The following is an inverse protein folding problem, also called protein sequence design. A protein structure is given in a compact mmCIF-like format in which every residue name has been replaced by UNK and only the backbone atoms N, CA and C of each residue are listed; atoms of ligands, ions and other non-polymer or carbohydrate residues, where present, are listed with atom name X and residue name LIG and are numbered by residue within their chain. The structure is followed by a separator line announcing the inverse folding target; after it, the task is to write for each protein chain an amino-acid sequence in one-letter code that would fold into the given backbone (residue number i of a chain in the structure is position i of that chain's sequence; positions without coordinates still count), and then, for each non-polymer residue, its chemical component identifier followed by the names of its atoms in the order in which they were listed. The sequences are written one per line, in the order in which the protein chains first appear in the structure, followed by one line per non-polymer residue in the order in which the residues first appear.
data_IF_085294365038
#
_entry.id   IF_085294365038
#
_cell.length_a   1.000
_cell.length_b   1.000
_cell.length_c   1.000
_cell.angle_alpha   90.00
_cell.angle_beta   90.00
_cell.angle_gamma   90.00
#
_symmetry.space_group_name_H-M   'P 1'
#
loop_
_entity.id
_entity.type
_entity.pdbx_description
1 polymer ?
#
# COMPACT_ATOMS: atom_id res chain seq x y z
N UNK A 1 4.78 -5.20 0.54
CA UNK A 1 5.66 -3.93 0.06
C UNK A 1 6.14 -3.12 1.21
N UNK A 2 7.26 -1.97 1.09
CA UNK A 2 8.20 -1.15 1.83
C UNK A 2 8.18 0.40 1.37
N UNK A 3 9.29 0.38 0.60
CA UNK A 3 10.40 -0.18 -0.18
C UNK A 3 11.62 -1.25 1.11
N UNK A 4 11.56 -2.77 1.03
CA UNK A 4 12.72 -3.48 2.23
C UNK A 4 11.89 -4.38 2.96
N UNK A 5 10.30 -4.61 2.59
CA UNK A 5 9.82 -5.91 3.20
C UNK A 5 10.15 -6.77 2.91
N UNK A 6 9.91 -8.08 2.94
CA UNK A 6 9.49 -9.12 2.63
C UNK A 6 8.17 -9.42 2.21
N UNK A 7 8.21 -10.29 1.24
CA UNK A 7 6.77 -11.02 0.79
C UNK A 7 6.25 -11.73 1.50
N UNK A 8 6.64 -12.34 2.94
CA UNK A 8 6.39 -12.81 4.06
C UNK A 8 4.78 -12.35 4.91
N UNK A 9 4.52 -10.87 4.56
CA UNK A 9 3.67 -10.74 5.39
C UNK A 9 2.35 -11.49 3.93
N UNK A 10 2.69 -11.36 2.78
CA UNK A 10 1.63 -12.11 1.78
C UNK A 10 1.53 -13.07 1.81
N UNK A 11 2.90 -13.88 2.30
CA UNK A 11 2.68 -15.21 2.31
C UNK A 11 1.87 -15.87 3.50
N UNK A 12 2.56 -15.74 5.09
CA UNK A 12 2.03 -16.08 6.06
C UNK A 12 0.42 -14.87 6.66
N UNK A 13 0.73 -13.78 6.02
CA UNK A 13 -0.69 -13.17 6.57
C UNK A 13 -1.77 -12.33 5.93
N UNK A 14 -1.28 -13.12 4.61
CA UNK A 14 -2.68 -12.95 4.08
C UNK A 14 -3.17 -14.40 2.39
N UNK A 15 -1.89 -14.52 1.88
CA UNK A 15 -2.94 -14.99 0.94
C UNK A 15 -2.14 -16.92 0.54
N UNK A 16 -0.73 -16.98 1.22
CA UNK A 16 -0.39 -18.06 1.67
C UNK A 16 -1.55 -19.45 2.24
N UNK A 17 -1.09 -20.66 2.51
CA UNK A 17 -2.08 -21.92 2.69
C UNK A 17 -2.03 -22.16 4.14
N UNK A 18 -0.92 -21.19 4.80
CA UNK A 18 -0.73 -20.93 6.44
C UNK A 18 -0.22 -19.44 6.38
N UNK A 19 -1.18 -19.41 7.77
CA UNK A 19 -1.07 -17.90 8.18
C UNK A 19 -0.84 -18.25 9.66
N UNK A 20 0.29 -17.40 10.29
CA UNK A 20 0.37 -17.10 11.83
C UNK A 20 -0.87 -16.35 12.42
N UNK A 21 -1.11 -17.46 13.84
CA UNK A 21 -2.24 -16.62 14.48
C UNK A 21 -1.15 -15.52 15.74
N UNK A 22 -1.89 -14.59 15.18
CA UNK A 22 -0.88 -13.09 16.16
C UNK A 22 -2.40 -12.51 16.63
N UNK A 23 -3.40 -13.10 16.49
CA UNK A 23 -4.67 -12.33 17.75
C UNK A 23 -5.48 -10.78 16.50
N UNK A 24 -6.14 -10.36 17.14
CA UNK A 24 -7.16 -9.11 16.84
C UNK A 24 -6.09 -8.08 17.18
N UNK A 25 -6.03 -6.47 17.24
CA UNK A 25 -5.77 -5.54 17.16
C UNK A 25 -5.71 -5.10 19.04
N UNK A 26 -6.51 -5.49 19.36
CA UNK A 26 -7.16 -5.28 20.99
C UNK A 26 -6.95 -6.51 22.05
N UNK A 27 -6.47 -7.54 21.00
CA UNK A 27 -6.62 -8.95 21.70
C UNK A 27 -4.97 -9.97 21.15
N UNK A 28 -4.39 -9.79 21.10
CA UNK A 28 -3.43 -9.96 20.59
C UNK A 28 -2.63 -11.55 21.41
N UNK A 29 -2.48 -12.31 20.39
CA UNK A 29 -1.72 -13.69 20.90
C UNK A 29 -0.82 -13.72 21.98
N UNK A 30 -0.66 -13.98 22.72
CA UNK A 30 0.96 -14.40 23.74
C UNK A 30 1.37 -15.90 22.75
N UNK A 31 2.92 -15.32 23.31
CA UNK A 31 3.91 -16.40 22.55
C UNK A 31 3.53 -18.02 23.13
N UNK A 32 3.76 -19.31 22.95
CA UNK A 32 4.18 -19.56 21.54
C UNK A 32 3.29 -18.82 19.98
N UNK A 33 3.90 -18.48 19.68
CA UNK A 33 2.82 -17.98 18.30
C UNK A 33 3.11 -19.78 17.34
N UNK A 34 1.53 -19.46 16.69
CA UNK A 34 1.26 -20.64 15.87
C UNK A 34 1.05 -20.50 14.62
N UNK A 35 1.24 -21.66 13.99
CA UNK A 35 0.46 -21.74 12.49
C UNK A 35 -0.67 -22.32 12.15
N UNK A 36 -1.57 -21.97 11.63
CA UNK A 36 -2.92 -22.39 11.56
C UNK A 36 -2.76 -22.46 10.09
N UNK A 37 -4.01 -23.52 9.08
CA UNK A 37 -4.78 -23.40 7.79
C UNK A 37 -5.16 -22.14 7.55
N UNK A 38 -4.94 -21.63 6.50
CA UNK A 38 -5.66 -20.57 5.96
C UNK A 38 -6.56 -20.83 5.01
N UNK A 39 -7.52 -20.29 5.55
CA UNK A 39 -9.49 -20.51 4.96
C UNK A 39 -9.76 -19.50 3.67
N UNK A 40 -9.01 -18.48 3.82
CA UNK A 40 -8.81 -17.41 2.81
C UNK A 40 -7.65 -17.44 2.09
N UNK A 41 -6.92 -18.46 1.75
CA UNK A 41 -5.53 -18.87 0.84
C UNK A 41 -6.49 -18.95 -0.97
N UNK A 42 -5.55 -17.96 -1.52
CA UNK A 42 -5.85 -18.26 -2.69
C UNK A 42 -5.79 -19.48 -3.80
N UNK A 43 -4.79 -20.35 -2.78
CA UNK A 43 -4.27 -21.39 -3.71
C UNK A 43 -5.05 -22.49 -4.29
N UNK A 44 -6.49 -22.35 -3.75
CA UNK A 44 -7.57 -23.23 -4.44
C UNK A 44 -8.10 -23.01 -5.69
N UNK A 45 -7.70 -21.92 -6.15
CA UNK A 45 -8.18 -21.10 -7.18
C UNK A 45 -6.59 -20.82 -8.29
N UNK A 46 -5.55 -20.51 -7.84
CA UNK A 46 -4.17 -20.19 -8.72
C UNK A 46 -2.70 -20.98 -7.99
N UNK A 47 -1.97 -21.71 -8.71
CA UNK A 47 -0.65 -21.37 -8.26
C UNK A 47 -0.22 -20.00 -7.36
N UNK A 48 0.17 -19.96 -6.07
CA UNK A 48 1.00 -18.31 -5.61
C UNK A 48 2.51 -18.83 -5.62
N UNK A 49 2.96 -17.30 -6.26
CA UNK A 49 4.27 -17.29 -6.19
C UNK A 49 5.00 -15.87 -5.20
N UNK A 50 5.47 -16.40 -4.45
CA UNK A 50 5.97 -14.75 -3.42
C UNK A 50 7.47 -14.80 -3.48
N UNK A 51 7.59 -13.50 -3.84
CA UNK A 51 8.85 -12.56 -4.42
C UNK A 51 9.33 -11.88 -3.33
N UNK A 52 9.83 -12.23 -2.91
CA UNK A 52 11.81 -11.02 -1.86
C UNK A 52 11.94 -10.13 -3.39
N UNK A 53 11.90 -9.06 -3.45
CA UNK A 53 12.90 -8.49 -4.17
C UNK A 53 14.62 -8.66 -3.37
N UNK A 54 15.26 -7.76 -4.08
CA UNK A 54 16.70 -8.20 -3.61
C UNK A 54 16.92 -7.49 -2.66
N UNK A 55 17.69 -8.17 -1.95
CA UNK A 55 18.11 -7.64 -0.07
C UNK A 55 16.92 -7.88 0.96
N UNK A 56 15.40 -8.32 0.67
CA UNK A 56 14.69 -8.67 1.77
C UNK A 56 14.17 -9.92 1.66
N UNK A 57 14.06 -9.87 3.33
CA UNK A 57 13.37 -11.41 3.35
C UNK A 57 14.37 -12.71 2.93
N UNK A 58 14.71 -13.87 2.41
CA UNK A 58 16.22 -14.01 1.93
C UNK A 58 16.65 -13.77 0.72
N UNK A 59 16.09 -12.84 0.30
CA UNK A 59 16.60 -12.64 -1.19
C UNK A 59 18.09 -11.93 -0.85
N UNK A 60 19.37 -12.28 -1.37
CA UNK A 60 20.25 -11.66 -0.87
C UNK A 60 21.41 -11.24 -2.69
N UNK A 61 21.72 -10.48 -3.02
CA UNK A 61 22.70 -10.25 -4.14
C UNK A 61 24.05 -10.86 -4.20
N UNK A 62 24.32 -11.12 -5.57
CA UNK A 62 25.54 -12.19 -5.28
C UNK A 62 26.75 -11.98 -4.50
N UNK A 63 27.38 -13.07 -4.86
CA UNK A 63 28.78 -12.27 -4.39
C UNK A 63 29.81 -11.14 -4.83
N UNK A 64 30.37 -10.48 -3.78
CA UNK A 64 30.55 -9.20 -4.30
C UNK A 64 29.89 -8.12 -5.28
N UNK A 65 28.79 -8.24 -5.23
CA UNK A 65 27.45 -7.37 -5.47
C UNK A 65 26.89 -6.16 -4.41
N UNK A 66 27.09 -4.62 -5.21
CA UNK A 66 27.34 -3.86 -4.31
C UNK A 66 25.38 -3.86 -4.12
N UNK A 67 24.40 -3.93 -2.66
CA UNK A 67 23.40 -4.12 -3.13
C UNK A 67 21.96 -3.38 -3.40
N UNK A 68 23.28 -1.61 -2.89
CA UNK A 68 22.16 -0.52 -3.66
C UNK A 68 21.79 -0.06 -5.09
N UNK A 69 23.21 -0.98 -5.85
CA UNK A 69 22.71 -0.91 -7.37
C UNK A 69 21.01 -1.91 -7.64
N UNK A 70 20.44 -2.19 -6.55
CA UNK A 70 19.15 -2.71 -6.76
C UNK A 70 17.85 -2.16 -5.98
N UNK A 71 18.37 -0.17 -5.62
CA UNK A 71 17.74 -0.13 -5.25
C UNK A 71 17.17 1.37 -5.49
N UNK A 72 17.14 1.49 -6.96
CA UNK A 72 16.37 2.30 -7.62
C UNK A 72 14.88 1.81 -8.15
N UNK A 73 14.11 2.39 -8.39
CA UNK A 73 12.85 2.43 -9.35
C UNK A 73 12.66 1.00 -10.40
N UNK A 74 13.75 1.45 -11.17
CA UNK A 74 14.19 1.32 -12.39
C UNK A 74 14.77 -0.73 -12.24
N UNK A 75 15.72 -0.68 -11.12
CA UNK A 75 16.69 -1.97 -11.07
C UNK A 75 15.65 -2.96 -10.36
N UNK A 76 15.02 -2.04 -9.44
CA UNK A 76 13.53 -3.04 -8.49
C UNK A 76 13.01 -3.90 -9.54
N UNK A 77 12.76 -2.61 -10.44
CA UNK A 77 11.15 -3.37 -11.53
C UNK A 77 12.26 -4.51 -12.32
N UNK A 78 13.47 -4.09 -12.61
CA UNK A 78 14.28 -5.11 -13.77
C UNK A 78 14.77 -6.03 -13.18
N UNK A 79 15.18 -6.77 -12.01
CA UNK A 79 15.78 -7.79 -11.10
C UNK A 79 14.37 -8.63 -10.83
N UNK A 80 13.39 -8.07 -10.29
CA UNK A 80 12.08 -8.58 -9.97
C UNK A 80 11.11 -9.68 -11.15
N UNK A 81 11.31 -7.95 -12.50
CA UNK A 81 10.79 -8.73 -14.16
C UNK A 81 12.05 -9.73 -14.57
N UNK A 82 13.14 -9.84 -14.42
CA UNK A 82 13.92 -10.63 -15.02
C UNK A 82 13.79 -12.46 -14.09
N UNK A 83 13.43 -12.12 -12.96
CA UNK A 83 13.50 -13.38 -12.05
C UNK A 83 11.95 -14.01 -12.67
N UNK A 84 10.69 -12.94 -12.95
CA UNK A 84 9.73 -13.56 -13.03
C UNK A 84 9.37 -14.23 -14.71
N UNK A 85 9.97 -13.88 -15.56
CA UNK A 85 10.70 -14.62 -16.98
C UNK A 85 11.35 -15.95 -16.74
N UNK A 86 12.61 -15.90 -15.76
CA UNK A 86 13.31 -16.71 -15.59
C UNK A 86 11.80 -17.85 -15.07
N UNK A 87 11.41 -17.85 -14.00
CA UNK A 87 10.32 -18.62 -12.94
C UNK A 87 9.64 -19.03 -14.21
N UNK A 88 8.65 -18.16 -14.82
CA UNK A 88 8.00 -18.63 -15.74
C UNK A 88 8.51 -19.70 -16.97
N UNK A 89 9.51 -19.46 -17.52
CA UNK A 89 10.64 -20.41 -18.11
C UNK A 89 10.63 -21.95 -18.22
N UNK A 90 11.50 -21.60 -16.36
CA UNK A 90 11.68 -22.72 -15.66
C UNK A 90 10.44 -23.88 -15.27
N UNK A 91 9.29 -23.41 -15.50
CA UNK A 91 8.20 -24.31 -14.97
C UNK A 91 7.21 -24.21 -15.81
N UNK A 92 7.87 -23.78 -17.35
CA UNK A 92 6.88 -23.97 -18.50
C UNK A 92 5.84 -23.32 -18.73
N UNK A 93 5.12 -22.07 -17.92
CA UNK A 93 4.16 -21.49 -17.48
C UNK A 93 4.00 -20.49 -18.07
N UNK A 94 4.76 -20.23 -19.74
CA UNK A 94 4.66 -18.88 -20.68
C UNK A 94 2.85 -18.66 -21.10
N UNK A 95 2.01 -19.33 -20.94
CA UNK A 95 0.81 -19.92 -21.49
C UNK A 95 -0.22 -19.88 -20.59
N UNK A 96 0.23 -19.69 -19.20
CA UNK A 96 -0.37 -19.78 -18.13
C UNK A 96 -1.05 -18.19 -17.82
N UNK A 97 -2.04 -17.62 -17.48
CA UNK A 97 -2.92 -16.58 -16.92
C UNK A 97 -2.05 -16.15 -16.00
N UNK A 98 -1.50 -14.99 -15.70
CA UNK A 98 -0.89 -14.26 -14.75
C UNK A 98 -1.47 -13.51 -14.21
N UNK A 99 -1.31 -12.73 -12.73
CA UNK A 99 -1.62 -11.49 -12.54
C UNK A 99 -0.34 -11.17 -11.64
N UNK A 100 -0.18 -9.95 -11.30
CA UNK A 100 0.65 -9.87 -10.02
C UNK A 100 -0.41 -8.98 -8.74
N UNK A 101 0.08 -9.46 -8.03
CA UNK A 101 -0.27 -8.64 -6.92
C UNK A 101 0.42 -7.64 -5.80
N UNK A 102 0.19 -6.25 -5.84
CA UNK A 102 1.14 -5.47 -4.90
C UNK A 102 0.58 -5.02 -4.27
N UNK A 103 0.95 -4.72 -2.91
CA UNK A 103 0.66 -4.23 -1.61
C UNK A 103 1.32 -2.98 -1.27
N UNK A 104 1.24 -2.22 -0.45
CA UNK A 104 1.89 -0.93 -0.47
C UNK A 104 2.64 -0.13 -1.69
N UNK A 105 4.11 -0.13 -0.98
CA UNK A 105 4.95 -0.04 -2.87
C UNK A 105 5.47 -0.95 -3.49
N UNK A 106 4.59 -2.14 -3.00
CA UNK A 106 4.61 -3.33 -4.21
C UNK A 106 3.38 -3.20 -5.01
N UNK A 107 2.75 -1.72 -5.09
CA UNK A 107 1.72 -1.54 -6.06
C UNK A 107 2.63 -0.34 -7.07
N UNK A 108 3.09 0.33 -6.95
CA UNK A 108 4.09 1.21 -7.79
C UNK A 108 5.25 -0.10 -8.46
N UNK A 109 5.60 -1.64 -8.21
CA UNK A 109 6.28 -2.61 -8.31
C UNK A 109 5.41 -3.05 -9.19
N UNK A 110 4.35 -3.32 -8.79
CA UNK A 110 3.35 -3.90 -9.75
C UNK A 110 3.21 -3.32 -11.12
N UNK A 111 2.82 -1.80 -10.89
CA UNK A 111 2.72 -1.15 -12.31
C UNK A 111 3.97 -1.02 -13.29
N UNK A 112 5.12 -1.06 -12.47
CA UNK A 112 6.43 -0.93 -13.07
C UNK A 112 6.21 -1.99 -14.06
N UNK A 113 6.33 -3.45 -13.37
CA UNK A 113 6.02 -4.80 -14.07
C UNK A 113 5.57 -4.58 -15.12
N UNK A 114 4.33 -4.04 -15.13
CA UNK A 114 3.67 -4.61 -16.21
C UNK A 114 3.67 -4.19 -17.69
N UNK A 115 4.11 -2.99 -17.45
CA UNK A 115 5.35 -2.44 -18.71
C UNK A 115 6.62 -2.98 -18.84
N UNK A 116 6.81 -3.63 -18.02
CA UNK A 116 8.59 -4.03 -18.24
C UNK A 116 8.43 -5.11 -18.83
N UNK A 117 7.62 -6.46 -18.39
CA UNK A 117 7.53 -7.64 -18.65
C UNK A 117 6.84 -7.80 -20.15
N UNK A 118 5.66 -6.95 -20.16
CA UNK A 118 5.70 -6.74 -22.13
C UNK A 118 6.38 -5.95 -23.01
N UNK A 119 7.31 -4.99 -22.65
CA UNK A 119 8.50 -4.62 -23.74
C UNK A 119 9.57 -5.09 -23.65
N UNK A 120 9.71 -5.48 -22.97
CA UNK A 120 10.89 -6.38 -22.77
C UNK A 120 11.20 -7.47 -22.90
N UNK A 121 10.35 -8.43 -22.58
CA UNK A 121 10.38 -9.70 -23.10
C UNK A 121 8.84 -10.75 -23.62
N UNK A 122 7.60 -9.40 -23.73
CA UNK A 122 7.09 -10.06 -24.45
C UNK A 122 6.11 -10.73 -23.68
N UNK A 123 6.00 -10.78 -22.57
CA UNK A 123 4.71 -11.64 -21.61
C UNK A 123 4.01 -10.68 -20.98
N UNK A 124 2.86 -10.96 -21.37
CA UNK A 124 2.14 -10.11 -20.96
C UNK A 124 0.82 -10.31 -19.36
N UNK A 125 0.35 -9.89 -18.79
CA UNK A 125 -0.22 -9.96 -17.87
C UNK A 125 -2.13 -10.24 -17.92
N UNK A 126 -2.45 -10.92 -17.50
CA UNK A 126 -3.81 -11.12 -17.17
C UNK A 126 -4.49 -9.84 -16.44
N UNK A 127 -3.88 -9.25 -15.66
CA UNK A 127 -4.52 -8.42 -14.54
C UNK A 127 -3.87 -8.14 -13.59
N UNK A 128 -3.90 -6.74 -12.63
CA UNK A 128 -3.13 -5.58 -11.51
C UNK A 128 -4.05 -6.39 -10.43
N UNK A 129 -3.84 -6.07 -9.08
CA UNK A 129 -4.20 -6.53 -7.93
C UNK A 129 -3.73 -5.74 -6.95
N UNK A 130 -4.18 -4.35 -7.12
CA UNK A 130 -3.27 -3.23 -6.26
C UNK A 130 -4.07 -3.26 -5.13
N UNK A 131 -3.16 -3.27 -3.43
CA UNK A 131 -3.96 -3.47 -2.44
C UNK A 131 -3.25 -2.52 -1.64
N UNK A 132 -3.81 -1.19 -1.49
CA UNK A 132 -3.48 -0.16 -0.19
C UNK A 132 -2.36 0.94 -1.33
N UNK A 133 -2.92 1.32 -2.38
CA UNK A 133 -1.99 1.80 -3.31
C UNK A 133 -1.33 2.97 -3.03
N UNK A 134 0.23 3.22 -3.37
CA UNK A 134 0.62 3.81 -3.86
C UNK A 134 1.37 4.58 -5.47
N UNK A 135 0.53 4.75 -6.16
CA UNK A 135 1.03 4.97 -7.59
C UNK A 135 1.42 6.86 -7.75
N UNK A 136 1.24 7.42 -7.27
CA UNK A 136 1.66 8.63 -6.83
C UNK A 136 1.99 9.24 -5.16
N UNK A 137 3.16 9.50 -5.52
CA UNK A 137 4.03 9.44 -4.19
C UNK A 137 3.59 10.97 -4.02
N UNK A 138 3.03 11.92 -4.24
CA UNK A 138 3.00 13.24 -3.96
C UNK A 138 1.58 13.54 -3.02
N UNK A 139 0.74 12.49 -3.16
CA UNK A 139 -0.41 11.87 -2.30
C UNK A 139 -0.06 11.93 -0.80
N UNK A 140 1.13 11.14 -0.74
CA UNK A 140 1.53 10.74 0.95
C UNK A 140 2.69 11.85 1.37
N UNK A 141 3.52 12.66 0.31
CA UNK A 141 5.01 13.52 1.04
C UNK A 141 3.97 15.09 1.21
N UNK A 142 3.90 14.53 3.41
CA UNK A 142 3.85 16.12 3.50
C UNK A 142 5.25 16.64 3.88
N UNK A 143 5.40 17.82 2.90
CA UNK A 143 6.94 18.66 2.72
C UNK A 143 6.03 19.80 2.33
N UNK A 144 6.82 21.07 2.72
CA UNK A 144 6.50 22.44 2.27
C UNK A 144 6.37 22.51 1.01
N UNK A 145 5.09 23.33 0.56
CA UNK A 145 4.61 23.06 -1.14
C UNK A 145 3.97 21.79 -1.69
N UNK A 146 3.89 20.62 -1.01
CA UNK A 146 2.79 20.08 -1.06
C UNK A 146 1.47 19.71 0.09
N UNK A 147 0.61 20.63 -0.67
CA UNK A 147 -0.91 20.70 0.03
C UNK A 147 -1.37 19.30 -0.17
N UNK A 148 -1.51 18.73 -1.48
CA UNK A 148 -2.66 17.46 -1.84
C UNK A 148 -2.48 16.43 -0.10
N UNK A 149 -1.51 15.99 0.07
CA UNK A 149 -1.82 14.79 1.49
C UNK A 149 -2.78 15.66 2.61
N UNK A 150 -2.62 16.32 2.64
CA UNK A 150 -3.57 17.24 4.06
C UNK A 150 -5.04 16.79 3.72
N UNK A 151 -5.39 17.46 2.72
CA UNK A 151 -6.46 16.93 2.07
C UNK A 151 -6.99 15.24 1.85
N UNK A 152 -5.95 14.74 1.71
CA UNK A 152 -6.50 13.06 1.14
C UNK A 152 -6.00 12.34 2.51
N UNK A 153 -5.44 12.80 3.28
CA UNK A 153 -5.51 11.85 5.07
C UNK A 153 -6.75 12.72 5.51
N UNK A 154 -7.20 13.38 5.38
CA UNK A 154 -8.09 14.31 6.73
C UNK A 154 -9.08 13.07 6.90
N UNK A 155 -9.89 12.86 5.92
CA UNK A 155 -10.90 11.51 6.40
C UNK A 155 -10.24 10.41 7.15
N UNK A 156 -8.96 10.14 6.49
CA UNK A 156 -8.46 8.95 6.85
C UNK A 156 -8.59 8.83 8.34
N UNK A 157 -7.58 10.54 9.16
CA UNK A 157 -7.84 10.29 10.75
C UNK A 157 -8.98 10.96 11.31
N UNK A 158 -10.06 11.65 10.69
CA UNK A 158 -11.38 11.40 11.19
C UNK A 158 -12.09 9.79 11.51
N UNK A 159 -11.59 9.08 10.25
CA UNK A 159 -12.26 7.57 10.68
C UNK A 159 -11.31 6.82 11.86
N UNK A 160 -10.58 7.14 12.32
CA UNK A 160 -9.64 7.35 12.90
C UNK A 160 -9.48 7.50 14.49
N UNK A 161 -9.90 8.61 14.73
CA UNK A 161 -10.52 9.56 15.69
C UNK A 161 -11.87 8.63 15.82
N UNK A 162 -12.98 8.40 15.28
CA UNK A 162 -14.29 8.00 15.53
C UNK A 162 -13.73 6.72 15.85
N UNK A 163 -13.15 5.67 15.78
CA UNK A 163 -12.78 4.21 16.41
C UNK A 163 -12.19 4.29 17.55
N UNK A 164 -11.64 5.65 17.88
CA UNK A 164 -10.76 5.80 19.23
C UNK A 164 -12.10 6.74 19.78
N UNK A 165 -13.23 6.77 20.32
CA UNK A 165 -13.99 7.68 20.66
C UNK A 165 -13.17 9.03 20.67
N UNK A 166 -12.45 9.39 19.99
CA UNK A 166 -11.97 11.09 19.77
C UNK A 166 -13.09 12.33 19.28
N UNK A 167 -13.86 12.24 18.80
CA UNK A 167 -14.33 13.24 17.71
C UNK A 167 -15.60 13.40 18.85
N UNK A 168 -16.12 14.59 18.33
CA UNK A 168 -17.61 15.55 19.07
C UNK A 168 -18.45 14.41 19.53
N UNK A 169 -19.52 14.77 20.16
CA UNK A 169 -20.42 13.69 20.29
C UNK A 169 -21.39 13.09 18.95
N UNK A 170 -21.22 14.85 18.58
CA UNK A 170 -22.64 15.15 17.03
C UNK A 170 -21.51 14.33 16.01
N UNK A 171 -20.44 13.96 15.87
CA UNK A 171 -19.74 13.00 14.93
C UNK A 171 -19.42 11.50 15.10
N UNK A 172 -19.53 11.53 16.69
CA UNK A 172 -19.03 10.10 17.25
C UNK A 172 -20.44 9.09 17.25
N UNK A 173 -21.68 10.06 16.87
CA UNK A 173 -22.67 9.14 16.66
C UNK A 173 -22.76 8.57 15.43
N UNK A 174 -22.15 8.97 14.14
CA UNK A 174 -22.54 8.32 13.43
C UNK A 174 -21.42 8.49 12.25
N UNK A 175 -20.34 7.12 12.12
CA UNK A 175 -19.65 6.90 11.56
C UNK A 175 -19.43 7.58 10.30
N UNK A 176 -20.74 6.75 9.57
CA UNK A 176 -21.06 7.76 7.76
C UNK A 176 -21.32 8.99 7.27
N UNK A 177 -21.60 9.39 8.31
CA UNK A 177 -21.99 11.07 8.56
C UNK A 177 -21.08 11.70 8.83
N UNK A 178 -19.95 11.39 9.50
CA UNK A 178 -18.85 11.99 9.99
C UNK A 178 -18.10 11.96 8.78
N UNK A 179 -17.52 11.01 8.19
CA UNK A 179 -16.83 10.24 6.88
C UNK A 179 -17.53 11.22 5.74
N UNK A 180 -18.97 11.37 5.41
CA UNK A 180 -19.17 12.41 4.33
C UNK A 180 -19.09 13.81 4.65
N UNK A 181 -19.30 14.36 6.14
CA UNK A 181 -18.85 15.88 6.47
C UNK A 181 -17.40 16.17 6.05
N UNK A 182 -16.65 15.32 6.54
CA UNK A 182 -14.94 15.22 6.45
C UNK A 182 -14.41 15.50 5.12
N UNK A 183 -14.86 14.16 4.01
CA UNK A 183 -14.86 14.24 2.54
C UNK A 183 -15.21 15.63 2.17
N UNK A 184 -16.51 15.89 2.37
CA UNK A 184 -16.55 17.63 1.78
C UNK A 184 -16.08 18.76 1.90
N UNK A 185 -16.08 18.94 3.48
CA UNK A 185 -15.25 19.77 3.84
C UNK A 185 -13.52 19.80 3.32
N UNK A 186 -13.06 18.76 3.72
CA UNK A 186 -11.40 17.94 2.73
C UNK A 186 -11.55 18.90 1.46
N UNK A 187 -12.89 18.15 0.29
CA UNK A 187 -12.87 18.59 -0.54
C UNK A 187 -12.65 19.95 -1.39
N UNK A 188 -13.25 20.69 -0.40
CA UNK A 188 -14.20 22.08 -0.57
C UNK A 188 -13.20 23.22 0.29
N UNK A 189 -14.10 23.91 1.37
CA UNK A 189 -13.35 24.54 1.98
C UNK A 189 -11.94 24.60 2.56
N UNK A 190 -11.32 23.39 2.85
CA UNK A 190 -10.33 23.30 3.10
C UNK A 190 -9.35 22.96 2.15
N UNK A 191 -9.63 22.59 0.90
CA UNK A 191 -8.78 22.48 -0.40
C UNK A 191 -8.34 23.89 -0.45
N UNK A 192 -9.91 24.92 -0.68
CA UNK A 192 -9.95 26.41 -1.02
C UNK A 192 -8.78 27.01 0.18
N UNK A 193 -9.03 26.81 1.34
CA UNK A 193 -8.08 27.32 2.97
C UNK A 193 -6.24 26.99 2.22
N UNK A 194 -6.39 25.94 2.09
CA UNK A 194 -4.90 25.17 1.64
C UNK A 194 -4.18 26.38 0.29
N UNK A 195 -4.83 26.07 -0.39
CA UNK A 195 -4.71 26.90 -1.87
C UNK A 195 -4.48 28.27 -1.70
N UNK A 196 -5.27 29.31 -0.98
CA UNK A 196 -5.03 30.62 -0.37
C UNK A 196 -3.52 30.83 0.15
N UNK A 197 -3.28 29.64 0.94
CA UNK A 197 -1.98 30.27 1.73
C UNK A 197 -2.32 31.37 2.74
N UNK A 198 -1.56 32.31 2.27
CA UNK A 198 -0.56 33.23 2.55
C UNK A 198 -1.95 34.36 2.69
N UNK A 199 -2.74 34.37 1.67
CA UNK A 199 -3.54 35.02 1.10
C UNK A 199 -5.22 34.87 1.88
N UNK A 200 -5.17 33.91 3.01
CA UNK A 200 -6.13 33.64 3.75
C UNK A 200 -6.62 34.66 4.31
N UNK A 201 -7.50 34.69 4.64
CA UNK A 201 -7.93 36.15 6.09
C UNK A 201 -7.81 35.49 7.18
N UNK A 202 -7.57 36.36 8.46
CA UNK A 202 -7.41 35.73 9.72
C UNK A 202 -8.56 35.31 9.83
N UNK A 203 -9.60 35.51 10.23
CA UNK A 203 -10.86 35.01 9.98
C UNK A 203 -11.39 34.01 9.52
N UNK A 204 -10.94 33.80 8.35
CA UNK A 204 -10.99 32.58 7.46
C UNK A 204 -10.35 31.37 7.93
N UNK A 205 -8.97 31.91 8.74
CA UNK A 205 -8.38 30.85 9.07
C UNK A 205 -8.66 30.41 9.95
N UNK A 206 -9.03 30.94 11.25
CA UNK A 206 -9.96 31.00 12.31
C UNK A 206 -10.89 29.63 12.34
N UNK A 207 -11.70 29.91 11.46
CA UNK A 207 -12.67 29.24 10.67
C UNK A 207 -12.51 28.32 10.71
N UNK A 208 -11.54 27.81 9.34
CA UNK A 208 -10.78 26.83 9.22
C UNK A 208 -10.35 26.02 9.66
N UNK A 209 -9.55 26.51 10.82
CA UNK A 209 -8.53 25.66 11.88
C UNK A 209 -9.27 24.86 13.26
N UNK A 210 -10.99 25.79 13.69
CA UNK A 210 -11.99 25.66 14.29
C UNK A 210 -12.45 24.10 13.74
N UNK A 211 -13.04 24.24 12.51
CA UNK A 211 -13.80 23.23 11.77
C UNK A 211 -12.43 22.29 11.85
N UNK A 212 -11.53 22.08 11.65
CA UNK A 212 -10.75 21.08 11.32
C UNK A 212 -10.19 20.19 12.89
N UNK A 213 -10.11 21.36 13.73
CA UNK A 213 -10.18 20.57 15.23
C UNK A 213 -11.20 19.79 15.58
N UNK A 214 -12.34 19.67 14.73
CA UNK A 214 -13.56 19.00 15.73
C UNK A 214 -13.35 17.76 15.06
#
# INVERSE_FOLDING_TARGET
GGPGSSSVWMHLGMLGPRRVLSGDVDSLLPPPHRLADNEFSLLDKSDLVFIDPVSTGFSRPGPDEDPKQFHTVEADVESVGDFIRLFVSRYDRWLSPKFLIGESYGTTRAAGLAGYLQDRHGLYLNGLMLISSILNFQTARFTVGNDLPYVLFLPTFTATAWYHDKLPPDLQADRRRALSEVESFAATEYTLALMRGAKLSQEARAATVEKLAR
#
